data_IF_948700331706
#
_entry.id   IF_948700331706
#
_cell.length_a   1.000
_cell.length_b   1.000
_cell.length_c   1.000
_cell.angle_alpha   90.00
_cell.angle_beta   90.00
_cell.angle_gamma   90.00
#
_symmetry.space_group_name_H-M   'P 1'
#
loop_
_entity.id
_entity.type
_entity.pdbx_description
1 polymer ?
#
# COMPACT_ATOMS: atom_id res chain seq x y z
N UNK A 1 -19.82 -2.81 19.54
CA UNK A 1 -19.01 -2.99 18.11
C UNK A 1 -17.38 -3.20 18.67
N UNK A 2 -17.28 -4.41 18.17
CA UNK A 2 -16.17 -4.81 18.68
C UNK A 2 -14.88 -4.81 17.12
N UNK A 3 -14.45 -3.71 17.35
CA UNK A 3 -12.92 -3.85 16.75
C UNK A 3 -11.78 -4.65 16.71
N UNK A 4 -11.63 -5.27 15.50
CA UNK A 4 -10.22 -6.31 15.73
C UNK A 4 -9.63 -5.08 15.28
N UNK A 5 -8.15 -5.05 15.63
CA UNK A 5 -6.87 -4.40 15.78
C UNK A 5 -6.35 -4.89 14.53
N UNK A 6 -5.92 -3.92 13.68
CA UNK A 6 -5.46 -3.86 11.90
C UNK A 6 -4.38 -5.16 12.23
N UNK A 7 -3.61 -4.70 13.13
CA UNK A 7 -2.53 -6.08 13.20
C UNK A 7 -2.84 -7.40 13.66
N UNK A 8 -3.93 -7.45 13.49
CA UNK A 8 -4.72 -9.05 14.28
C UNK A 8 -5.44 -9.49 12.71
N UNK A 9 -5.47 -8.69 11.77
CA UNK A 9 -6.10 -9.05 10.64
C UNK A 9 -5.20 -9.90 9.40
N UNK A 10 -5.64 -9.69 8.58
CA UNK A 10 -4.58 -10.23 7.35
C UNK A 10 -4.12 -8.55 6.54
N UNK A 11 -4.58 -7.67 7.09
CA UNK A 11 -4.12 -6.01 6.49
C UNK A 11 -2.34 -6.45 6.33
N UNK A 12 -1.93 -6.70 7.43
CA UNK A 12 -0.34 -6.55 7.34
C UNK A 12 0.39 -7.34 6.62
N UNK A 13 -0.05 -8.39 5.91
CA UNK A 13 0.56 -9.29 5.30
C UNK A 13 -0.42 -8.67 3.83
N UNK A 14 -1.21 -8.07 3.56
CA UNK A 14 -1.22 -7.99 2.38
C UNK A 14 -0.43 -6.44 2.09
N UNK A 15 -0.82 -5.51 2.80
CA UNK A 15 0.49 -4.41 2.44
C UNK A 15 1.27 -4.88 2.42
N UNK A 16 2.41 -5.68 2.81
CA UNK A 16 3.81 -6.32 2.49
C UNK A 16 3.78 -6.94 0.69
N UNK A 17 2.82 -7.78 0.49
CA UNK A 17 2.45 -8.34 -1.01
C UNK A 17 2.40 -6.98 -1.98
N UNK A 18 1.49 -5.76 -1.85
CA UNK A 18 1.50 -4.47 -2.16
C UNK A 18 3.01 -4.07 -2.21
N UNK A 19 3.63 -4.11 -1.64
CA UNK A 19 5.36 -3.54 -1.49
C UNK A 19 6.09 -4.25 -2.05
N UNK A 20 5.86 -5.89 -2.28
CA UNK A 20 6.81 -7.02 -3.31
C UNK A 20 6.46 -6.23 -4.05
N UNK A 21 5.06 -6.34 -5.01
CA UNK A 21 4.92 -5.80 -6.07
C UNK A 21 5.02 -4.33 -6.24
N UNK A 22 5.30 -3.15 -5.86
CA UNK A 22 5.99 -2.36 -6.38
C UNK A 22 7.41 -2.06 -6.40
N UNK A 23 7.98 -3.22 -5.31
CA UNK A 23 9.41 -3.20 -5.65
C UNK A 23 10.24 -3.96 -6.61
N UNK A 24 9.29 -4.55 -6.82
CA UNK A 24 9.01 -5.55 -8.41
C UNK A 24 9.06 -4.73 -9.52
N UNK A 25 7.69 -3.85 -9.70
CA UNK A 25 7.38 -2.84 -10.53
C UNK A 25 8.83 -1.77 -10.57
N UNK A 26 9.46 -1.32 -9.74
CA UNK A 26 10.62 -0.24 -9.74
C UNK A 26 11.79 -1.05 -10.86
N UNK A 27 12.37 -2.13 -10.16
CA UNK A 27 13.04 -2.55 -10.96
C UNK A 27 13.06 -3.36 -12.46
N UNK A 28 11.77 -3.30 -13.28
CA UNK A 28 11.27 -3.83 -14.22
C UNK A 28 10.72 -2.82 -15.39
N UNK A 29 10.19 -1.60 -14.40
CA UNK A 29 9.74 -0.23 -15.06
C UNK A 29 10.86 0.43 -15.42
N UNK A 30 11.13 1.47 -17.21
CA UNK A 30 11.89 1.99 -17.32
C UNK A 30 11.85 3.66 -16.59
N UNK A 31 12.86 4.15 -16.01
CA UNK A 31 13.47 5.37 -15.34
C UNK A 31 12.15 6.23 -16.04
N UNK A 32 11.21 6.91 -15.05
CA UNK A 32 10.22 7.86 -15.34
C UNK A 32 9.12 7.35 -15.88
N UNK A 33 8.90 5.89 -15.55
CA UNK A 33 7.41 5.23 -15.67
C UNK A 33 7.04 4.80 -14.21
N UNK A 34 5.74 5.01 -13.98
CA UNK A 34 4.93 4.37 -13.14
C UNK A 34 4.60 2.81 -13.35
N UNK A 35 4.59 2.19 -12.63
CA UNK A 35 3.79 0.77 -12.72
C UNK A 35 2.53 0.91 -12.25
N UNK A 36 1.56 -0.07 -12.77
CA UNK A 36 0.32 -0.38 -12.72
C UNK A 36 -0.15 0.00 -11.50
N UNK A 37 0.49 -0.53 -9.83
CA UNK A 37 0.20 -0.96 -9.30
C UNK A 37 0.30 1.05 -8.29
N UNK A 38 1.48 1.42 -8.95
CA UNK A 38 1.92 2.73 -8.03
C UNK A 38 0.96 3.94 -9.10
N UNK A 39 0.66 3.35 -10.14
CA UNK A 39 -0.57 4.30 -11.21
C UNK A 39 -2.06 4.16 -9.97
N UNK A 40 -2.42 2.63 -9.67
CA UNK A 40 -3.58 2.49 -9.00
C UNK A 40 -3.50 3.06 -7.96
N UNK A 41 -2.82 2.87 -7.16
CA UNK A 41 -2.39 3.94 -5.64
C UNK A 41 -2.70 5.50 -5.94
N UNK A 42 -2.25 5.95 -6.84
CA UNK A 42 -2.09 7.25 -6.88
C UNK A 42 -3.37 8.25 -7.68
N UNK A 43 -3.95 6.63 -8.70
CA UNK A 43 -5.37 7.24 -9.06
C UNK A 43 -6.73 7.38 -7.81
N UNK A 44 -6.12 6.54 -7.07
CA UNK A 44 -7.04 6.29 -6.09
C UNK A 44 -7.06 6.91 -4.85
N UNK A 45 -6.16 7.63 -4.96
CA UNK A 45 -5.50 8.14 -3.09
C UNK A 45 -5.45 7.32 -2.32
N UNK A 46 -4.47 6.09 -2.63
CA UNK A 46 -4.79 5.45 -1.79
C UNK A 46 -3.86 5.31 -0.48
N UNK A 47 -2.60 5.85 -1.26
CA UNK A 47 -1.28 6.48 -0.50
C UNK A 47 -1.54 7.09 0.72
N UNK A 48 -2.39 8.31 0.32
CA UNK A 48 -3.03 9.18 1.70
C UNK A 48 -3.48 8.96 2.51
N UNK A 49 -4.47 7.94 1.93
CA UNK A 49 -5.50 6.95 2.71
C UNK A 49 -4.64 6.42 4.01
N UNK A 50 -3.61 5.66 3.41
CA UNK A 50 -2.89 4.79 4.70
C UNK A 50 -1.64 5.73 4.77
N UNK A 51 -1.41 6.97 4.93
CA UNK A 51 -1.04 7.85 5.52
C UNK A 51 -1.74 8.53 6.47
N UNK A 52 -2.76 8.19 6.25
CA UNK A 52 -3.97 8.82 7.39
C UNK A 52 -4.09 8.20 8.75
N UNK A 53 -4.06 6.47 8.06
CA UNK A 53 -4.72 5.58 8.96
C UNK A 53 -3.19 4.62 9.91
N UNK A 54 -2.05 5.11 9.17
CA UNK A 54 -0.79 4.93 9.70
C UNK A 54 -0.36 5.99 11.06
N UNK A 55 -0.72 6.73 10.91
CA UNK A 55 -0.91 7.94 11.56
C UNK A 55 -2.16 7.96 12.86
N UNK A 56 -3.24 7.10 12.85
CA UNK A 56 -4.09 7.00 13.48
C UNK A 56 -3.97 5.59 14.66
N UNK A 57 -3.12 5.21 14.06
CA UNK A 57 -2.69 3.43 15.11
C UNK A 57 -1.90 3.94 16.02
N UNK A 58 -1.69 5.09 16.64
CA UNK A 58 -0.40 5.65 17.27
C UNK A 58 -1.01 5.92 18.74
#
# INVERSE_FOLDING_TARGET
DESIPARQTDIPWRLKQMLDILVYEEKQQPAGETGPCLEYLLQHKLLETLGKLGKAEV
#
